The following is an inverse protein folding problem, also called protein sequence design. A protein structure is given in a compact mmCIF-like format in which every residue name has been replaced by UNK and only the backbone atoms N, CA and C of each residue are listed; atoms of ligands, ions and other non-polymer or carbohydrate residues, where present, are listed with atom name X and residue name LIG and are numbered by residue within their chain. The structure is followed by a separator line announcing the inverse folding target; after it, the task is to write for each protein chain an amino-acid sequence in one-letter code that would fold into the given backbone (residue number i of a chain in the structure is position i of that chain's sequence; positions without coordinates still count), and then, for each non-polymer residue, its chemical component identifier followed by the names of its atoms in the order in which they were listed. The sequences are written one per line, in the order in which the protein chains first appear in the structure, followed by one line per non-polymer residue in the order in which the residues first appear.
data_IF_744206685440
#
_entry.id   IF_744206685440
#
_cell.length_a   1.000
_cell.length_b   1.000
_cell.length_c   1.000
_cell.angle_alpha   90.00
_cell.angle_beta   90.00
_cell.angle_gamma   90.00
#
_symmetry.space_group_name_H-M   'P 1'
#
loop_
_entity.id
_entity.type
_entity.pdbx_description
1 polymer ?
#
# COMPACT_ATOMS: atom_id res chain seq x y z
N UNK A 1 27.62 8.73 4.73
CA UNK A 1 28.00 7.92 3.37
C UNK A 1 27.22 6.48 4.08
N UNK A 2 27.72 5.32 4.14
CA UNK A 2 26.86 3.71 4.28
C UNK A 2 25.45 4.49 4.51
N UNK A 3 25.49 4.70 5.79
CA UNK A 3 23.98 5.39 6.17
C UNK A 3 22.91 5.82 5.48
N UNK A 4 23.51 6.82 4.48
CA UNK A 4 22.47 7.05 3.69
C UNK A 4 22.21 6.65 2.39
N UNK A 5 22.83 6.11 1.70
CA UNK A 5 22.94 4.78 0.67
C UNK A 5 22.53 3.49 0.92
N UNK A 6 22.02 3.00 2.30
CA UNK A 6 22.13 1.92 2.62
C UNK A 6 20.30 1.40 2.53
N UNK A 7 19.51 2.95 2.35
CA UNK A 7 18.14 3.05 2.89
C UNK A 7 17.20 2.52 1.24
N UNK A 8 17.62 2.12 0.08
CA UNK A 8 16.87 1.85 -1.26
C UNK A 8 16.23 0.68 -0.72
N UNK A 9 17.11 -0.58 -0.24
CA UNK A 9 16.66 -1.73 0.31
C UNK A 9 15.57 -2.00 1.00
N UNK A 10 15.63 -0.75 1.96
CA UNK A 10 14.04 -0.84 3.33
C UNK A 10 12.91 -0.66 2.15
N UNK A 11 13.28 0.40 1.16
CA UNK A 11 11.42 -0.04 0.47
C UNK A 11 10.70 -1.50 -0.07
N UNK A 12 12.24 -2.22 -0.27
CA UNK A 12 11.40 -3.62 -0.48
C UNK A 12 10.26 -4.10 0.63
N UNK A 13 10.64 -3.43 2.17
CA UNK A 13 9.54 -3.57 3.05
C UNK A 13 8.53 -3.55 2.62
N UNK A 14 7.83 -2.39 1.43
CA UNK A 14 6.53 -2.51 0.96
C UNK A 14 5.91 -3.77 0.47
N UNK A 15 6.64 -4.56 0.35
CA UNK A 15 6.24 -6.48 -0.36
C UNK A 15 5.98 -7.31 0.68
N UNK A 16 6.47 -6.85 1.63
CA UNK A 16 5.69 -7.54 3.33
C UNK A 16 4.27 -8.27 3.45
N UNK A 17 3.38 -7.36 3.19
CA UNK A 17 2.01 -7.60 3.28
C UNK A 17 1.47 -8.62 1.99
N UNK A 18 2.01 -7.69 0.58
CA UNK A 18 1.50 -8.76 -0.16
C UNK A 18 2.23 -10.15 -0.56
N UNK A 19 3.65 -10.17 0.07
CA UNK A 19 4.14 -11.78 0.36
C UNK A 19 3.35 -12.44 1.21
N UNK A 20 3.25 -12.20 2.46
CA UNK A 20 2.33 -12.68 3.62
C UNK A 20 1.01 -13.02 3.05
N UNK A 21 -0.35 -12.21 2.60
CA UNK A 21 -1.37 -12.80 1.87
C UNK A 21 -0.52 -13.38 0.50
N UNK A 22 0.11 -13.28 -0.19
CA UNK A 22 0.41 -14.87 -1.50
C UNK A 22 0.30 -15.72 -0.50
N UNK A 23 1.07 -16.05 0.50
CA UNK A 23 1.82 -17.27 1.24
C UNK A 23 0.67 -17.72 1.97
N UNK A 24 0.25 -16.74 2.61
CA UNK A 24 -1.51 -17.17 2.91
C UNK A 24 -2.34 -17.87 2.30
N UNK A 25 -2.46 -17.80 0.93
CA UNK A 25 -3.31 -18.15 0.21
C UNK A 25 -2.72 -19.24 -0.38
N UNK A 26 -1.52 -19.31 -0.40
CA UNK A 26 -0.44 -20.75 -0.74
C UNK A 26 -0.08 -22.17 0.37
N UNK A 27 -0.28 -21.54 1.90
CA UNK A 27 -0.41 -22.60 2.34
C UNK A 27 -1.96 -22.84 3.10
N UNK A 28 -2.73 -21.98 3.10
CA UNK A 28 -3.82 -21.58 3.95
C UNK A 28 -3.73 -21.77 5.64
N UNK A 29 -4.64 -22.29 6.28
CA UNK A 29 -4.89 -22.28 8.01
C UNK A 29 -4.30 -21.22 8.49
N UNK A 30 -3.84 -21.18 9.71
CA UNK A 30 -3.74 -19.78 10.32
C UNK A 30 -2.75 -18.76 9.57
N UNK A 31 -2.10 -19.39 8.29
CA UNK A 31 -1.29 -18.65 7.53
C UNK A 31 -2.10 -17.00 7.15
N UNK A 32 -3.27 -17.69 6.75
CA UNK A 32 -4.28 -16.92 6.11
C UNK A 32 -4.45 -15.55 7.27
N UNK A 33 -3.76 -15.05 8.39
CA UNK A 33 -3.79 -14.22 9.12
C UNK A 33 -2.07 -13.22 9.32
N UNK A 34 -1.82 -13.92 8.72
CA UNK A 34 0.20 -13.51 8.34
C UNK A 34 -0.04 -12.04 8.16
N UNK A 35 -0.69 -11.47 7.27
CA UNK A 35 -0.28 -9.96 6.63
C UNK A 35 -1.45 -9.40 7.76
N UNK A 36 -2.00 -9.63 8.14
CA UNK A 36 -2.97 -8.56 9.97
C UNK A 36 -1.92 -8.52 10.71
N UNK A 37 -1.52 -9.85 11.11
CA UNK A 37 -0.32 -9.87 12.09
C UNK A 37 0.63 -9.61 12.08
N UNK A 38 1.22 -8.83 10.89
CA UNK A 38 2.31 -7.85 10.71
C UNK A 38 1.74 -6.53 10.36
N UNK A 39 0.45 -6.28 9.98
CA UNK A 39 0.24 -4.91 10.09
C UNK A 39 -0.23 -4.25 10.74
N UNK A 40 -0.84 -5.03 11.88
CA UNK A 40 -1.28 -4.37 13.53
C UNK A 40 -0.50 -4.87 14.69
N UNK A 41 0.23 -5.82 14.31
CA UNK A 41 0.95 -6.29 15.56
C UNK A 41 2.36 -6.17 15.42
N UNK A 42 3.16 -7.01 14.51
CA UNK A 42 4.36 -6.63 14.26
C UNK A 42 5.44 -5.14 14.01
N UNK A 43 4.30 -4.42 12.95
CA UNK A 43 4.95 -3.19 12.79
C UNK A 43 4.69 -2.52 13.63
N UNK A 44 3.40 -1.99 14.78
CA UNK A 44 3.31 -1.48 15.92
C UNK A 44 4.08 -1.92 16.72
N UNK A 45 4.10 -2.83 17.21
CA UNK A 45 5.04 -3.67 18.19
C UNK A 45 6.61 -3.47 18.34
N UNK A 46 7.30 -3.24 16.74
CA UNK A 46 8.42 -2.95 16.67
C UNK A 46 8.91 -1.46 17.08
N UNK A 47 7.51 -0.56 16.28
CA UNK A 47 7.64 0.69 16.24
C UNK A 47 7.56 1.25 17.64
N UNK A 48 6.96 0.73 18.51
CA UNK A 48 6.45 1.05 20.19
C UNK A 48 8.03 1.06 20.70
N UNK A 49 9.16 -0.11 20.51
CA UNK A 49 10.28 -0.01 21.02
C UNK A 49 11.55 0.48 19.96
N UNK A 50 11.50 0.38 19.37
CA UNK A 50 12.60 1.04 17.80
C UNK A 50 12.75 2.62 18.13
N UNK A 51 14.15 3.07 18.45
CA UNK A 51 13.94 4.56 18.68
C UNK A 51 13.71 5.48 17.74
N UNK A 52 12.17 6.09 17.68
CA UNK A 52 11.84 7.39 16.20
C UNK A 52 12.85 8.18 16.26
N UNK A 53 13.32 8.40 14.98
CA UNK A 53 14.28 8.96 14.24
C UNK A 53 13.65 10.85 14.47
N UNK A 54 14.33 11.69 15.18
CA UNK A 54 13.95 13.13 15.70
C UNK A 54 14.72 13.81 14.08
N UNK A 55 15.80 13.36 13.03
CA UNK A 55 16.43 13.81 12.11
C UNK A 55 15.37 13.78 11.08
N UNK A 56 15.10 14.66 10.40
CA UNK A 56 14.78 14.68 8.85
C UNK A 56 15.48 14.45 7.77
N UNK A 57 15.19 13.85 7.08
CA UNK A 57 16.33 13.76 5.92
C UNK A 57 16.61 15.44 5.07
N UNK A 58 18.10 15.61 4.80
CA UNK A 58 18.41 16.50 4.08
C UNK A 58 17.63 16.61 2.58
N UNK A 59 16.71 17.62 2.23
CA UNK A 59 15.28 17.75 1.39
C UNK A 59 16.43 17.09 -0.25
N UNK A 60 17.81 17.64 -0.70
CA UNK A 60 18.30 17.15 -1.60
C UNK A 60 18.56 15.90 -1.69
N UNK A 61 19.03 15.06 -0.94
CA UNK A 61 19.33 14.03 -0.64
C UNK A 61 17.76 12.93 -0.89
N UNK A 62 16.78 13.36 -0.33
CA UNK A 62 14.91 12.82 -0.62
C UNK A 62 14.68 13.28 -1.83
N UNK A 63 15.21 13.60 -2.97
CA UNK A 63 15.11 14.61 -4.29
C UNK A 63 15.38 13.11 -4.96
N UNK A 64 16.77 13.22 -4.99
CA UNK A 64 17.63 12.29 -5.09
C UNK A 64 17.27 10.62 -5.13
N UNK A 65 16.69 10.72 -4.33
CA UNK A 65 16.15 9.29 -3.94
C UNK A 65 14.68 8.78 -5.07
N UNK A 66 14.18 9.76 -5.39
CA UNK A 66 13.01 9.93 -5.71
C UNK A 66 13.13 9.57 -7.68
N UNK A 67 14.39 10.03 -7.64
CA UNK A 67 15.24 9.31 -8.96
C UNK A 67 16.17 8.45 -8.72
N UNK A 68 16.45 7.31 -8.65
CA UNK A 68 16.81 6.72 -8.49
C UNK A 68 16.30 5.46 -9.19
N UNK A 69 17.00 4.63 -9.97
CA UNK A 69 15.81 3.57 -11.20
C UNK A 69 15.73 2.00 -10.15
N UNK A 70 16.14 1.93 -8.78
CA UNK A 70 15.83 0.81 -8.15
C UNK A 70 14.67 1.54 -7.14
N UNK A 71 14.05 2.86 -6.78
CA UNK A 71 12.96 3.29 -6.39
C UNK A 71 11.62 2.76 -7.61
N UNK A 72 11.58 3.56 -8.94
CA UNK A 72 11.11 3.52 -9.88
C UNK A 72 10.86 2.29 -10.43
N UNK A 73 11.85 1.12 -9.79
CA UNK A 73 11.88 -0.42 -10.11
C UNK A 73 10.46 -1.10 -9.34
N UNK A 74 10.63 -0.66 -8.28
CA UNK A 74 9.73 -1.34 -6.88
C UNK A 74 8.34 -0.31 -6.99
N UNK A 75 8.27 0.77 -7.44
CA UNK A 75 7.02 1.24 -7.79
C UNK A 75 6.42 0.46 -8.85
N UNK A 76 7.01 0.15 -9.82
CA UNK A 76 6.55 -0.13 -11.22
C UNK A 76 6.34 -2.11 -11.05
N UNK A 77 6.99 -2.49 -9.93
CA UNK A 77 7.21 -3.93 -10.13
C UNK A 77 5.97 -4.11 -9.25
N UNK A 78 5.20 -3.22 -8.13
CA UNK A 78 4.51 -3.73 -7.17
C UNK A 78 2.98 -3.52 -8.49
N UNK A 79 2.83 -3.29 -9.48
CA UNK A 79 1.40 -3.12 -10.64
C UNK A 79 1.53 -5.25 -11.19
N UNK A 80 2.33 -5.39 -11.52
CA UNK A 80 2.15 -7.05 -12.01
C UNK A 80 1.72 -8.00 -10.87
N UNK A 81 2.30 -7.68 -9.16
CA UNK A 81 2.83 -7.80 -8.13
C UNK A 81 1.53 -8.36 -7.69
N UNK A 82 0.57 -6.90 -7.16
CA UNK A 82 -0.98 -6.60 -6.83
C UNK A 82 -1.82 -7.59 -7.96
N UNK A 83 -1.60 -7.44 -9.30
CA UNK A 83 -2.68 -7.87 -10.20
C UNK A 83 -2.25 -8.98 -10.00
N UNK A 84 -1.56 -9.94 -9.89
CA UNK A 84 -1.14 -11.15 -10.10
C UNK A 84 -1.90 -11.79 -8.61
N UNK A 85 -1.41 -10.61 -7.55
CA UNK A 85 -2.39 -11.56 -5.87
C UNK A 85 -3.82 -11.28 -6.34
N UNK A 86 -4.05 -10.47 -6.66
CA UNK A 86 -5.79 -10.18 -7.05
C UNK A 86 -6.20 -11.54 -7.85
N UNK A 87 -5.89 -11.69 -8.83
CA UNK A 87 -5.54 -12.46 -9.96
C UNK A 87 -6.31 -14.00 -9.28
N UNK A 88 -5.05 -14.29 -8.63
CA UNK A 88 -4.46 -15.38 -7.98
C UNK A 88 -5.70 -15.59 -6.60
N UNK A 89 -6.10 -14.90 -5.81
CA UNK A 89 -6.88 -14.57 -4.76
C UNK A 89 -8.34 -15.18 -5.54
N UNK A 90 -8.62 -15.00 -6.55
CA UNK A 90 -9.80 -14.45 -7.17
C UNK A 90 -10.24 -15.64 -8.10
N UNK A 91 -8.81 -16.43 -8.19
CA UNK A 91 -8.71 -17.76 -8.91
C UNK A 91 -9.10 -19.39 -7.91
N UNK A 92 -8.37 -18.96 -6.80
CA UNK A 92 -8.60 -19.76 -5.95
C UNK A 92 -9.95 -19.65 -5.04
N UNK A 93 -10.90 -18.49 -4.87
CA UNK A 93 -12.33 -18.64 -4.40
C UNK A 93 -13.17 -19.17 -5.53
N UNK A 94 -12.90 -19.46 -6.49
CA UNK A 94 -13.36 -20.55 -8.00
C UNK A 94 -13.18 -21.53 -7.72
N UNK A 95 -12.26 -22.05 -6.55
CA UNK A 95 -11.84 -23.80 -6.78
C UNK A 95 -13.30 -24.47 -5.48
N UNK A 96 -14.08 -25.63 -5.42
CA UNK A 96 -15.05 -25.74 -4.54
C UNK A 96 -14.07 -26.20 -3.71
N UNK A 97 -14.72 -26.34 -2.11
CA UNK A 97 -14.12 -26.73 -0.99
C UNK A 97 -12.89 -26.18 -0.28
N UNK A 98 -12.22 -25.09 -0.76
CA UNK A 98 -11.18 -24.90 -0.73
C UNK A 98 -10.94 -24.24 0.94
N UNK A 99 -11.29 -23.77 1.12
CA UNK A 99 -11.25 -22.83 2.79
C UNK A 99 -12.03 -22.63 3.43
N UNK A 100 -12.26 -23.13 4.63
CA UNK A 100 -13.03 -23.07 6.03
C UNK A 100 -13.44 -21.70 6.10
N UNK A 101 -14.46 -20.97 7.22
CA UNK A 101 -14.98 -19.80 6.82
C UNK A 101 -13.92 -18.99 7.66
N UNK A 102 -13.09 -19.50 8.51
CA UNK A 102 -12.01 -18.61 9.64
C UNK A 102 -10.68 -18.35 8.25
N UNK A 103 -10.80 -19.04 7.19
CA UNK A 103 -9.38 -19.04 6.13
C UNK A 103 -10.03 -17.97 5.60
N UNK A 104 -11.57 -18.22 4.90
CA UNK A 104 -11.74 -16.99 3.93
C UNK A 104 -11.43 -15.61 4.96
N UNK A 105 -12.20 -15.84 5.87
CA UNK A 105 -11.94 -14.32 6.78
C UNK A 105 -10.72 -13.77 6.59
N UNK A 106 -9.88 -14.57 6.62
CA UNK A 106 -8.34 -14.32 7.04
C UNK A 106 -7.69 -13.77 5.37
N UNK A 107 -8.25 -14.52 4.48
CA UNK A 107 -7.94 -14.37 3.03
C UNK A 107 -8.40 -12.58 2.70
N UNK A 108 -9.90 -12.81 2.96
CA UNK A 108 -10.46 -12.03 2.48
C UNK A 108 -9.19 -10.52 3.27
N UNK A 109 -9.18 -10.51 4.11
CA UNK A 109 -8.53 -9.68 5.03
C UNK A 109 -7.24 -9.27 4.87
N UNK A 110 -6.57 -10.27 4.27
CA UNK A 110 -5.14 -9.86 3.97
C UNK A 110 -4.69 -9.63 2.81
N UNK A 111 -5.73 -9.96 1.65
CA UNK A 111 -5.76 -9.62 0.34
C UNK A 111 -6.48 -7.98 0.39
N UNK A 112 -7.10 -8.06 0.87
CA UNK A 112 -8.02 -6.49 1.12
C UNK A 112 -6.99 -5.69 1.45
N UNK A 113 -6.04 -5.61 2.87
CA UNK A 113 -5.34 -5.26 3.23
C UNK A 113 -3.69 -4.56 2.23
N UNK A 114 -3.50 -6.03 1.46
CA UNK A 114 -2.45 -5.44 0.30
C UNK A 114 -3.04 -4.37 -0.58
N UNK A 115 -4.14 -4.63 -1.30
CA UNK A 115 -5.18 -3.56 -1.89
C UNK A 115 -5.56 -2.08 -1.46
N UNK A 116 -5.12 -2.01 -0.35
CA UNK A 116 -4.91 -0.27 0.62
C UNK A 116 -3.60 -0.44 0.95
N UNK A 117 -2.34 -1.03 1.15
CA UNK A 117 -1.03 -0.93 1.46
C UNK A 117 -0.25 -0.56 0.48
N UNK A 118 -0.47 -1.47 -0.27
CA UNK A 118 0.29 -1.19 -1.80
C UNK A 118 -0.82 -1.10 -3.36
N UNK A 119 -1.74 -0.95 -3.06
CA UNK A 119 -2.27 -0.49 -4.28
C UNK A 119 -3.02 0.79 -4.10
N UNK A 120 -3.11 1.60 -3.40
CA UNK A 120 -3.80 2.95 -2.92
C UNK A 120 -2.43 3.95 -3.14
N UNK A 121 -1.65 3.36 -2.06
CA UNK A 121 -0.33 4.19 -1.75
C UNK A 121 0.65 3.89 -2.90
N UNK A 122 0.79 2.94 -3.74
CA UNK A 122 1.95 3.25 -4.62
C UNK A 122 0.84 3.76 -6.15
N UNK A 123 -0.36 3.40 -6.24
CA UNK A 123 -1.02 4.58 -7.07
C UNK A 123 -1.30 5.96 -6.71
N UNK A 124 -1.31 6.32 -5.50
CA UNK A 124 -1.05 7.79 -5.32
C UNK A 124 0.08 8.42 -5.76
N UNK A 125 1.47 7.79 -5.12
CA UNK A 125 2.75 8.01 -6.37
C UNK A 125 2.96 8.04 -7.19
N UNK A 126 2.56 6.83 -7.97
CA UNK A 126 2.18 7.26 -9.57
C UNK A 126 1.34 8.08 -10.02
N UNK A 127 -0.06 8.39 -9.73
CA UNK A 127 -0.88 8.95 -10.22
C UNK A 127 -0.20 10.58 -10.47
N UNK A 128 0.43 11.10 -9.12
CA UNK A 128 1.52 12.46 -9.09
C UNK A 128 2.25 12.67 -10.20
N UNK A 129 2.73 11.60 -10.62
CA UNK A 129 3.94 11.53 -12.12
C UNK A 129 2.92 11.98 -13.44
N UNK A 130 4.16 12.58 -13.94
CA UNK A 130 3.59 13.09 -15.43
C UNK A 130 3.23 12.12 -16.39
N UNK A 131 4.34 11.16 -16.58
CA UNK A 131 4.16 10.33 -17.72
C UNK A 131 2.65 9.55 -17.53
N UNK A 132 2.15 9.68 -18.90
CA UNK A 132 0.50 9.00 -18.83
C UNK A 132 0.96 7.16 -18.87
N UNK A 133 2.12 6.86 -19.02
CA UNK A 133 2.20 5.54 -18.98
C UNK A 133 1.77 4.62 -17.26
N UNK A 134 2.38 6.34 -16.59
CA UNK A 134 2.68 5.76 -14.77
C UNK A 134 1.32 6.36 -14.43
N UNK A 135 0.20 6.90 -14.62
CA UNK A 135 -0.64 7.01 -14.53
C UNK A 135 -1.56 6.04 -14.57
N UNK A 136 -1.25 5.52 -16.02
CA UNK A 136 -2.19 4.11 -16.09
C UNK A 136 -1.94 2.80 -15.10
N UNK A 137 -0.64 2.81 -14.81
CA UNK A 137 -0.07 2.21 -13.44
C UNK A 137 -1.03 2.41 -12.22
N UNK A 138 -1.22 3.84 -12.25
CA UNK A 138 -1.79 4.09 -10.72
C UNK A 138 -3.94 3.84 -11.07
N UNK A 139 -3.86 3.42 -12.33
CA UNK A 139 -5.56 3.01 -12.21
C UNK A 139 -5.37 1.94 -12.69
N UNK A 140 -4.78 1.07 -12.73
CA UNK A 140 -4.30 -0.74 -12.59
C UNK A 140 -4.76 -1.02 -11.12
N UNK A 141 -3.56 -0.05 -10.44
CA UNK A 141 -2.94 -0.78 -8.83
C UNK A 141 -4.60 -0.11 -8.18
N UNK A 142 -4.85 0.92 -8.53
CA UNK A 142 -6.40 1.45 -8.13
C UNK A 142 -7.99 0.56 -8.11
N UNK A 143 -7.34 -0.24 -9.22
CA UNK A 143 -8.60 -1.30 -9.48
C UNK A 143 -8.51 -2.35 -8.85
N UNK A 144 -7.62 -3.14 -7.87
CA UNK A 144 -7.79 -3.92 -7.22
C UNK A 144 -8.11 -3.15 -6.00
N UNK A 145 -8.72 -1.95 -5.64
CA UNK A 145 -9.48 -1.64 -4.14
C UNK A 145 -10.97 -1.28 -5.31
N UNK A 146 -10.98 -1.35 -6.18
CA UNK A 146 -12.08 -0.66 -7.11
C UNK A 146 -12.50 1.06 -6.82
N UNK A 147 -11.21 1.43 -6.71
CA UNK A 147 -11.32 2.78 -6.28
C UNK A 147 -10.62 3.93 -7.41
N UNK A 148 -10.74 3.86 -8.44
CA UNK A 148 -10.08 4.28 -9.70
C UNK A 148 -10.51 6.22 -9.80
N UNK A 149 -11.67 6.08 -9.28
CA UNK A 149 -11.76 7.90 -9.33
C UNK A 149 -10.61 8.69 -8.26
N UNK A 150 -9.85 8.06 -7.56
CA UNK A 150 -9.13 8.60 -6.28
C UNK A 150 -8.27 9.18 -7.47
N UNK A 151 -7.93 9.18 -8.18
CA UNK A 151 -6.50 9.88 -9.03
C UNK A 151 -7.28 11.70 -9.07
N UNK A 152 -8.79 11.44 -9.40
CA UNK A 152 -9.61 12.83 -9.78
C UNK A 152 -9.66 13.20 -8.37
N UNK A 153 -10.12 13.01 -7.21
CA UNK A 153 -10.98 13.47 -6.16
C UNK A 153 -9.17 14.24 -5.35
N UNK A 154 -8.58 13.31 -5.16
CA UNK A 154 -6.67 13.22 -4.91
C UNK A 154 -5.99 14.84 -5.62
N UNK A 155 -5.96 14.35 -6.43
CA UNK A 155 -5.11 15.25 -7.28
C UNK A 155 -5.69 16.77 -7.87
N UNK A 156 -6.72 16.80 -8.14
CA UNK A 156 -7.83 17.58 -8.47
C UNK A 156 -8.43 18.35 -7.68
N UNK A 157 -8.90 17.88 -6.57
CA UNK A 157 -9.97 17.91 -5.20
C UNK A 157 -9.13 18.08 -3.90
N UNK A 158 -8.32 17.33 -3.49
CA UNK A 158 -7.77 17.34 -2.21
C UNK A 158 -6.86 17.86 -2.47
N UNK A 159 -5.91 17.75 -2.88
CA UNK A 159 -4.29 18.42 -2.82
C UNK A 159 -4.36 20.36 -3.23
N UNK A 160 -5.74 20.41 -3.99
CA UNK A 160 -6.13 21.99 -4.34
C UNK A 160 -6.64 22.75 -3.37
N UNK A 161 -7.61 21.98 -2.49
CA UNK A 161 -8.90 22.36 -1.16
C UNK A 161 -7.79 21.99 0.15
N UNK A 162 -7.35 20.99 0.07
CA UNK A 162 -6.73 20.56 1.46
C UNK A 162 -6.53 21.35 2.44
N UNK A 163 -7.16 21.23 4.10
CA UNK A 163 -7.14 22.35 4.97
C UNK A 163 -8.13 23.34 4.73
N UNK A 164 -9.11 22.79 3.63
CA UNK A 164 -10.53 24.14 3.70
C UNK A 164 -11.25 23.12 3.82
N UNK A 165 -13.32 23.99 3.93
CA UNK A 165 -14.20 23.37 4.00
C UNK A 165 -14.37 22.70 2.37
N UNK A 166 -13.76 22.89 1.63
CA UNK A 166 -14.06 22.48 0.46
C UNK A 166 -13.64 21.26 0.06
N UNK A 167 -12.76 20.73 0.71
CA UNK A 167 -11.90 19.63 0.67
C UNK A 167 -12.96 18.37 1.43
N UNK A 168 -13.74 17.98 0.98
CA UNK A 168 -14.30 16.52 1.86
C UNK A 168 -13.29 15.26 2.78
N UNK A 169 -11.95 15.29 2.40
CA UNK A 169 -11.13 14.68 3.14
C UNK A 169 -10.33 15.10 4.33
N UNK A 170 -10.90 16.74 4.59
CA UNK A 170 -10.17 17.44 5.27
C UNK A 170 -11.22 17.34 6.93
N UNK A 171 -10.78 17.20 8.24
CA UNK A 171 -11.18 16.92 9.09
C UNK A 171 -11.99 18.42 9.27
N UNK A 172 -13.27 18.79 9.68
CA UNK A 172 -13.16 19.98 10.22
C UNK A 172 -12.59 20.37 11.62
N UNK A 173 -12.80 21.48 11.62
CA UNK A 173 -11.89 22.18 13.10
C UNK A 173 -13.23 21.61 14.25
N UNK A 174 -12.58 20.85 15.23
CA UNK A 174 -13.34 20.24 16.29
C UNK A 174 -13.99 18.62 15.92
N UNK A 175 -13.85 18.53 15.28
CA UNK A 175 -14.47 17.45 14.64
C UNK A 175 -14.12 15.78 15.10
N UNK A 176 -14.50 15.00 15.83
CA UNK A 176 -14.27 13.75 16.47
C UNK A 176 -14.58 12.64 15.59
N UNK A 177 -13.63 11.67 16.09
CA UNK A 177 -13.94 10.20 14.77
C UNK A 177 -15.55 9.84 14.76
N UNK A 178 -16.40 10.06 15.45
CA UNK A 178 -17.71 9.68 16.07
C UNK A 178 -18.64 10.59 15.61
N UNK A 179 -18.22 12.14 14.40
CA UNK A 179 -19.33 12.95 14.26
C UNK A 179 -19.02 13.15 12.61
#
# INVERSE_FOLDING_TARGET
MIREYGRPIAYLFCYSIPLAAFLGLWQGGAWVYAAPIIAFVLIPGVELFAPGWTINADPVIENQRKHMRLYDLVVYLSVPIQMTLVAYFIYQLRLPAQYATYELVGIIWSVGLSCGSLGINVAHELGHRKKKSEQWMAKALLLSSLYMHFIIEHNLGHHRHVATPRDPATARKGENLYQ
#
